data_IF_861503752442
#
_entry.id   IF_861503752442
#
_cell.length_a   1.000
_cell.length_b   1.000
_cell.length_c   1.000
_cell.angle_alpha   90.00
_cell.angle_beta   90.00
_cell.angle_gamma   90.00
#
_symmetry.space_group_name_H-M   'P 1'
#
loop_
_entity.id
_entity.type
_entity.pdbx_description
1 polymer ?
#
# COMPACT_ATOMS: atom_id res chain seq x y z
N UNK A 1 -10.53 -26.82 -13.48
CA UNK A 1 -10.97 -25.96 -12.46
C UNK A 1 -9.92 -25.06 -12.04
N UNK A 2 -10.26 -23.48 -11.33
CA UNK A 2 -8.74 -22.75 -11.09
C UNK A 2 -9.19 -23.06 -9.55
N UNK A 3 -7.69 -23.40 -8.80
CA UNK A 3 -7.91 -23.24 -7.59
C UNK A 3 -7.96 -22.29 -6.62
N UNK A 4 -8.37 -21.51 -5.66
CA UNK A 4 -8.11 -20.10 -4.80
C UNK A 4 -6.69 -19.79 -4.79
N UNK A 5 -6.38 -18.59 -4.67
CA UNK A 5 -5.10 -17.75 -4.40
C UNK A 5 -5.11 -18.11 -2.92
N UNK A 6 -3.79 -18.82 -2.12
CA UNK A 6 -3.72 -18.93 -1.07
C UNK A 6 -3.23 -17.37 -0.49
N UNK A 7 -3.45 -17.21 1.21
CA UNK A 7 -2.71 -15.76 1.46
C UNK A 7 -1.14 -16.05 1.43
N UNK A 8 -0.35 -16.91 1.26
CA UNK A 8 1.01 -16.85 0.99
C UNK A 8 1.53 -16.47 -0.67
N UNK A 9 0.65 -17.34 -1.81
CA UNK A 9 0.64 -16.73 -2.95
C UNK A 9 0.49 -15.05 -3.27
N UNK A 10 -0.83 -14.97 -2.54
CA UNK A 10 -0.71 -12.84 -2.23
C UNK A 10 0.09 -12.65 -1.75
N UNK A 11 0.92 -12.95 -0.73
CA UNK A 11 2.34 -12.17 -0.67
C UNK A 11 3.65 -12.20 -1.15
N UNK A 12 3.53 -13.44 -1.92
CA UNK A 12 4.73 -13.69 -2.73
C UNK A 12 4.50 -12.56 -3.94
N UNK A 13 3.18 -12.60 -4.81
CA UNK A 13 2.81 -11.64 -6.04
C UNK A 13 3.29 -10.32 -5.04
N UNK A 14 2.84 -9.79 -3.91
CA UNK A 14 3.26 -8.62 -3.16
C UNK A 14 5.04 -7.98 -3.58
N UNK A 15 5.56 -9.18 -2.81
CA UNK A 15 6.96 -8.64 -2.80
C UNK A 15 7.34 -9.14 -4.20
N UNK A 16 7.34 -9.73 -5.22
CA UNK A 16 7.51 -10.04 -6.27
C UNK A 16 7.24 -8.34 -7.47
N UNK A 17 6.19 -7.95 -6.86
CA UNK A 17 6.00 -6.20 -7.99
C UNK A 17 6.05 -5.46 -6.87
N UNK A 18 6.64 -5.43 -5.86
CA UNK A 18 7.15 -4.38 -4.93
C UNK A 18 6.15 -3.72 -4.30
N UNK A 19 4.68 -4.24 -4.40
CA UNK A 19 3.96 -3.55 -3.38
C UNK A 19 3.92 -3.29 -2.12
N UNK A 20 3.03 -2.01 -2.08
CA UNK A 20 3.45 -1.47 -0.52
C UNK A 20 2.62 -2.54 0.66
N UNK A 21 1.89 -3.06 -0.18
CA UNK A 21 0.77 -3.86 1.33
C UNK A 21 0.15 -5.19 0.50
N UNK A 22 -0.08 -6.45 0.56
CA UNK A 22 -0.91 -7.11 0.52
C UNK A 22 -2.04 -7.17 1.37
N UNK A 23 -3.79 -7.27 1.25
CA UNK A 23 -5.04 -7.23 1.83
C UNK A 23 -6.01 -8.26 1.54
N UNK A 24 -6.51 -9.30 2.14
CA UNK A 24 -7.92 -9.66 2.09
C UNK A 24 -9.07 -8.99 2.50
N UNK A 25 -10.27 -9.14 1.17
CA UNK A 25 -11.04 -8.84 1.71
C UNK A 25 -12.62 -9.46 1.15
N UNK A 26 -13.71 -9.60 1.98
CA UNK A 26 -15.02 -10.15 1.06
C UNK A 26 -15.95 -8.87 1.06
N UNK A 27 -16.06 -7.99 -0.22
CA UNK A 27 -17.34 -7.16 0.17
C UNK A 27 -18.67 -7.70 0.35
N UNK A 28 -18.83 -9.02 -0.43
CA UNK A 28 -20.22 -9.90 0.01
C UNK A 28 -20.66 -9.50 1.48
N UNK A 29 -19.59 -10.23 2.49
CA UNK A 29 -19.48 -10.57 3.95
C UNK A 29 -18.93 -8.84 4.89
N UNK A 30 -18.94 -8.16 3.79
CA UNK A 30 -18.44 -6.54 4.61
C UNK A 30 -17.08 -7.11 5.39
N UNK A 31 -16.23 -8.06 4.76
CA UNK A 31 -14.94 -8.34 5.96
C UNK A 31 -14.13 -7.77 5.36
N UNK A 32 -13.43 -6.69 6.27
CA UNK A 32 -12.01 -5.89 6.08
C UNK A 32 -12.13 -5.20 4.88
N UNK A 33 -12.90 -4.58 4.66
CA UNK A 33 -13.44 -3.70 3.28
C UNK A 33 -12.61 -2.35 3.58
N UNK A 34 -13.11 -1.50 4.93
CA UNK A 34 -12.66 -1.02 5.27
C UNK A 34 -11.30 -0.46 5.59
N UNK A 35 -10.80 -1.41 6.06
CA UNK A 35 -9.48 -1.34 6.25
C UNK A 35 -8.14 -1.78 4.97
N UNK A 36 -8.69 -2.14 3.69
CA UNK A 36 -8.49 -2.12 2.18
C UNK A 36 -8.16 -0.03 2.01
N UNK A 37 -9.19 0.67 2.19
CA UNK A 37 -9.18 2.11 2.12
C UNK A 37 -8.21 2.76 2.81
N UNK A 38 -8.85 1.93 4.00
CA UNK A 38 -7.57 2.98 5.04
C UNK A 38 -6.36 2.92 5.23
N UNK A 39 -5.66 1.36 4.60
CA UNK A 39 -4.66 1.31 4.26
C UNK A 39 -3.88 1.72 3.28
N UNK A 40 -4.82 1.88 2.31
CA UNK A 40 -4.41 2.83 0.91
C UNK A 40 -4.38 4.18 0.95
N UNK A 41 -5.30 4.62 1.85
CA UNK A 41 -4.80 5.89 1.76
C UNK A 41 -3.86 6.66 2.98
N UNK A 42 -3.50 5.83 3.76
CA UNK A 42 -2.11 5.76 4.74
C UNK A 42 -1.00 5.84 3.86
N UNK A 43 -0.92 4.74 3.07
CA UNK A 43 0.06 4.64 2.07
C UNK A 43 0.45 6.06 1.00
N UNK A 44 -0.86 6.47 0.62
CA UNK A 44 -0.57 7.47 -0.13
C UNK A 44 -0.14 8.97 0.54
N UNK A 45 -0.74 8.86 1.46
CA UNK A 45 -0.47 10.03 2.83
C UNK A 45 1.00 9.87 3.14
N UNK A 46 1.82 9.15 3.14
CA UNK A 46 2.97 8.82 3.87
C UNK A 46 3.89 9.04 2.79
N UNK A 47 3.61 8.77 1.59
CA UNK A 47 4.30 9.15 0.07
C UNK A 47 4.29 10.43 -0.10
N UNK A 48 3.02 11.12 -0.04
CA UNK A 48 2.71 12.61 0.09
C UNK A 48 3.49 13.23 1.17
N UNK A 49 3.92 12.97 2.23
CA UNK A 49 4.38 13.63 3.30
C UNK A 49 6.27 13.57 2.84
N UNK A 50 6.23 12.45 2.27
CA UNK A 50 8.16 12.01 1.89
C UNK A 50 8.27 12.95 0.61
N UNK A 51 7.97 13.27 -0.04
CA UNK A 51 7.37 13.71 -1.53
C UNK A 51 7.99 15.15 -0.80
N UNK A 52 6.97 15.71 0.18
CA UNK A 52 6.93 17.26 0.55
C UNK A 52 8.38 17.60 1.01
N UNK A 53 8.79 16.59 2.00
CA UNK A 53 10.12 16.77 2.55
C UNK A 53 11.40 16.75 1.96
N UNK A 54 11.17 16.19 1.06
CA UNK A 54 12.37 15.98 -0.04
C UNK A 54 12.48 17.13 -0.93
N UNK A 55 11.42 18.09 -1.59
CA UNK A 55 10.92 19.15 -1.96
C UNK A 55 11.90 20.48 -1.02
N UNK A 56 11.26 19.94 0.25
CA UNK A 56 11.96 21.41 0.96
C UNK A 56 13.39 21.16 1.31
N UNK A 57 13.82 19.87 1.35
CA UNK A 57 15.41 19.86 1.75
C UNK A 57 16.65 20.03 0.04
N UNK A 58 16.06 20.11 -0.63
CA UNK A 58 16.40 20.81 -2.34
C UNK A 58 16.39 22.28 -1.85
N UNK A 59 15.49 22.90 -1.35
CA UNK A 59 15.43 24.19 -1.35
C UNK A 59 16.10 24.88 -0.32
N UNK A 60 17.21 24.22 0.47
CA UNK A 60 18.47 24.40 1.52
C UNK A 60 19.98 24.81 0.41
N UNK A 61 19.36 25.73 -0.10
CA UNK A 61 20.85 26.37 -0.47
C UNK A 61 21.50 26.91 0.47
N UNK A 62 22.95 26.42 0.49
CA UNK A 62 24.09 26.72 1.35
C UNK A 62 24.40 28.48 0.83
N UNK A 63 23.87 28.84 1.79
CA UNK A 63 23.90 30.46 2.39
C UNK A 63 25.33 30.84 2.55
#
# INVERSE_FOLDING_TARGET
>A
QLEPITYMQGLSACEQIRAALYLECSAKFRENVEDVFREAAKVALSALKKAQRHKKHRLCLLL
#
